data_IF_896064637957
#
_entry.id   IF_896064637957
#
_cell.length_a   1.000
_cell.length_b   1.000
_cell.length_c   1.000
_cell.angle_alpha   90.00
_cell.angle_beta   90.00
_cell.angle_gamma   90.00
#
_symmetry.space_group_name_H-M   'P 1'
#
loop_
_entity.id
_entity.type
_entity.pdbx_description
1 polymer ?
#
# COMPACT_ATOMS: atom_id res chain seq x y z
N UNK A 1 -3.23 -9.84 21.31
CA UNK A 1 -2.45 -8.52 20.80
C UNK A 1 -3.37 -8.77 19.52
N UNK A 2 -4.40 -7.40 19.25
CA UNK A 2 -5.16 -7.25 18.02
C UNK A 2 -4.04 -7.01 16.79
N UNK A 3 -4.36 -7.38 15.57
CA UNK A 3 -3.57 -7.38 14.23
C UNK A 3 -4.33 -6.30 13.93
N UNK A 4 -3.00 -5.49 13.73
CA UNK A 4 -3.62 -4.25 12.43
C UNK A 4 -2.83 -4.36 11.27
N UNK A 5 -4.05 -3.82 10.52
CA UNK A 5 -3.90 -3.86 9.03
C UNK A 5 -4.25 -2.42 8.05
N UNK A 6 -3.63 -2.07 7.56
CA UNK A 6 -4.03 -0.96 6.73
C UNK A 6 -4.31 -1.05 5.08
N UNK A 7 -5.86 -0.81 5.42
CA UNK A 7 -6.93 -0.88 4.45
C UNK A 7 -6.18 0.26 3.38
N UNK A 8 -5.68 -0.20 2.06
CA UNK A 8 -5.84 0.39 0.72
C UNK A 8 -6.09 -0.50 -0.59
N UNK A 9 -6.84 0.33 -1.38
CA UNK A 9 -7.47 -0.38 -2.66
C UNK A 9 -5.84 -0.04 -3.49
N UNK A 10 -5.77 -1.20 -4.46
CA UNK A 10 -4.83 -1.17 -5.41
C UNK A 10 -4.18 0.14 -5.86
N UNK A 11 -5.33 0.73 -6.20
CA UNK A 11 -4.95 2.50 -7.25
C UNK A 11 -4.88 3.27 -5.78
N UNK A 12 -4.71 3.27 -4.97
CA UNK A 12 -4.17 3.89 -3.38
C UNK A 12 -2.84 3.43 -3.70
N UNK A 13 -2.43 2.31 -3.83
CA UNK A 13 -1.20 1.96 -3.18
C UNK A 13 -0.17 2.46 -4.70
N UNK A 14 -0.65 2.07 -5.59
CA UNK A 14 -0.12 2.76 -6.76
C UNK A 14 -0.06 3.97 -7.00
N UNK A 15 -0.64 4.91 -6.61
CA UNK A 15 -0.62 6.13 -6.62
C UNK A 15 0.66 6.76 -5.45
N UNK A 16 0.55 6.11 -4.42
CA UNK A 16 1.92 6.55 -3.28
C UNK A 16 3.24 5.79 -3.85
N UNK A 17 3.13 4.68 -4.27
CA UNK A 17 4.00 3.96 -5.17
C UNK A 17 5.08 5.07 -6.26
N UNK A 18 3.56 5.78 -7.03
CA UNK A 18 4.37 6.72 -8.03
C UNK A 18 4.76 7.76 -7.43
N UNK A 19 4.05 8.39 -6.67
CA UNK A 19 4.93 9.76 -5.36
C UNK A 19 5.76 9.49 -5.03
N UNK A 20 6.46 8.82 -4.93
CA UNK A 20 7.70 8.34 -4.10
C UNK A 20 8.79 7.78 -5.46
N UNK A 21 7.98 7.55 -6.73
CA UNK A 21 9.00 7.63 -7.55
C UNK A 21 9.76 6.46 -8.06
N UNK A 22 8.27 5.65 -8.09
CA UNK A 22 8.22 4.41 -8.69
C UNK A 22 7.29 3.84 -9.77
N UNK A 23 7.72 4.30 -10.99
CA UNK A 23 6.62 4.32 -12.22
C UNK A 23 6.51 2.90 -12.46
N UNK A 24 7.56 2.05 -12.50
CA UNK A 24 7.35 0.66 -12.65
C UNK A 24 6.15 0.05 -11.99
N UNK A 25 6.72 0.25 -10.66
CA UNK A 25 5.46 -0.88 -9.47
C UNK A 25 4.18 0.08 -9.05
N UNK A 26 4.31 1.29 -9.46
CA UNK A 26 2.58 1.79 -9.64
C UNK A 26 1.62 0.98 -10.29
N UNK A 27 2.71 0.91 -11.81
CA UNK A 27 1.51 0.53 -13.04
C UNK A 27 1.61 -1.24 -12.87
N UNK A 28 2.77 -2.07 -11.90
CA UNK A 28 2.05 -3.01 -11.63
C UNK A 28 1.12 -3.46 -10.37
N UNK A 29 1.17 -2.16 -9.64
CA UNK A 29 0.02 -2.16 -8.32
C UNK A 29 -1.19 -1.98 -8.99
N UNK A 30 -1.46 -1.26 -9.71
CA UNK A 30 -2.94 -0.94 -10.58
C UNK A 30 -4.01 -2.59 -10.53
N UNK A 31 -3.23 -3.35 -11.20
CA UNK A 31 -3.34 -4.84 -11.49
C UNK A 31 -3.53 -5.65 -10.36
N UNK A 32 -3.20 -5.16 -8.99
CA UNK A 32 -3.38 -6.22 -7.86
C UNK A 32 -4.78 -6.87 -7.56
N UNK A 33 -5.01 -7.93 -7.16
CA UNK A 33 -6.28 -8.17 -6.66
C UNK A 33 -6.49 -7.61 -4.96
N UNK A 34 -7.81 -7.67 -4.73
CA UNK A 34 -8.56 -7.37 -3.37
C UNK A 34 -7.73 -8.10 -2.67
N UNK A 35 -7.55 -9.42 -2.21
CA UNK A 35 -6.78 -10.10 -1.46
C UNK A 35 -5.45 -9.75 -1.48
N UNK A 36 -4.85 -9.26 -2.80
CA UNK A 36 -3.11 -9.15 -2.80
C UNK A 36 -3.28 -7.70 -1.74
N UNK A 37 -4.00 -6.77 -2.08
CA UNK A 37 -3.87 -5.39 -1.34
C UNK A 37 -4.16 -5.64 0.35
N UNK A 38 -4.88 -6.55 0.76
CA UNK A 38 -5.29 -7.85 2.22
C UNK A 38 -3.44 -8.06 2.25
N UNK A 39 -2.84 -8.70 1.86
CA UNK A 39 -1.68 -9.10 1.93
C UNK A 39 -0.64 -8.09 2.42
N UNK A 40 -0.77 -6.91 1.21
CA UNK A 40 0.09 -6.23 1.48
C UNK A 40 -0.05 -5.08 2.67
N UNK A 41 -1.40 -4.91 2.85
CA UNK A 41 -2.03 -4.52 3.86
C UNK A 41 -1.93 -4.40 5.37
N UNK A 42 -1.52 -6.29 5.47
CA UNK A 42 -1.52 -7.07 6.63
C UNK A 42 0.31 -6.72 6.99
N UNK A 43 0.91 -6.78 6.07
CA UNK A 43 2.28 -6.80 6.06
C UNK A 43 2.88 -5.40 6.36
N UNK A 44 2.28 -4.37 5.69
CA UNK A 44 2.02 -3.15 6.39
C UNK A 44 1.73 -2.87 8.01
N UNK A 45 0.80 -3.22 8.51
CA UNK A 45 0.24 -3.02 9.30
C UNK A 45 1.52 -4.04 10.38
N UNK A 46 2.53 -5.02 10.49
CA UNK A 46 3.14 -5.42 10.98
C UNK A 46 4.69 -4.38 10.97
N UNK A 47 4.83 -4.00 9.68
CA UNK A 47 5.84 -3.09 9.91
C UNK A 47 6.06 -1.83 10.37
N UNK A 48 4.92 -1.19 10.94
CA UNK A 48 4.18 -0.08 11.45
C UNK A 48 4.20 -0.11 12.92
N UNK A 49 3.45 -1.70 13.16
CA UNK A 49 3.08 -1.77 14.90
C UNK A 49 4.81 -1.72 15.47
N UNK A 50 5.88 -2.67 14.54
CA UNK A 50 7.28 -3.34 15.30
C UNK A 50 8.62 -1.96 14.64
N UNK A 51 7.50 -0.93 14.15
CA UNK A 51 8.75 0.09 13.74
C UNK A 51 9.82 -0.44 13.11
N UNK A 52 9.99 -1.41 12.09
CA UNK A 52 10.63 -1.63 11.17
C UNK A 52 10.91 -0.77 9.81
N UNK A 53 9.67 -0.25 9.59
CA UNK A 53 9.88 0.76 8.68
C UNK A 53 10.36 1.72 8.91
N UNK A 54 10.51 2.55 10.15
CA UNK A 54 11.58 3.33 10.22
C UNK A 54 12.88 2.78 10.25
N UNK A 55 12.76 1.52 10.84
CA UNK A 55 14.35 1.45 10.70
C UNK A 55 14.77 1.31 8.98
N UNK A 56 13.86 0.98 8.36
CA UNK A 56 14.46 0.50 7.11
C UNK A 56 14.68 1.99 6.47
N UNK A 57 13.59 2.51 6.46
CA UNK A 57 13.41 3.91 5.73
C UNK A 57 13.51 4.93 6.73
N UNK A 58 14.76 5.55 7.03
CA UNK A 58 14.49 6.35 8.80
C UNK A 58 13.80 8.24 7.93
N UNK A 59 14.56 7.72 6.86
CA UNK A 59 13.87 9.49 6.32
C UNK A 59 12.94 9.32 5.27
N UNK A 60 11.92 8.66 5.75
CA UNK A 60 11.01 8.11 4.63
C UNK A 60 9.79 9.24 5.09
N UNK A 61 9.00 8.79 4.46
CA UNK A 61 7.01 9.45 4.75
C UNK A 61 6.42 9.14 6.19
N UNK A 62 6.39 10.18 6.65
CA UNK A 62 5.86 10.40 8.14
C UNK A 62 4.16 9.14 8.06
N UNK A 63 4.08 8.83 9.39
CA UNK A 63 2.82 7.77 10.01
C UNK A 63 2.62 6.30 8.82
N UNK A 64 1.89 5.90 8.55
CA UNK A 64 1.61 4.48 8.05
C UNK A 64 2.18 4.40 6.17
N UNK A 65 2.62 5.64 5.75
CA UNK A 65 3.04 5.70 4.47
C UNK A 65 4.43 4.89 4.53
N UNK A 66 5.34 4.65 5.05
CA UNK A 66 6.22 4.10 4.63
C UNK A 66 6.32 2.50 4.83
N UNK A 67 5.41 2.68 5.96
CA UNK A 67 4.80 0.85 5.81
C UNK A 67 4.45 0.39 4.51
N UNK A 68 3.24 1.11 4.61
CA UNK A 68 2.38 0.72 3.18
C UNK A 68 3.22 0.51 2.03
N UNK A 69 4.01 1.45 1.72
CA UNK A 69 5.26 1.42 0.64
C UNK A 69 6.12 0.34 0.27
N UNK A 70 6.68 0.04 1.59
CA UNK A 70 7.84 -1.23 1.59
C UNK A 70 7.00 -2.15 1.62
N UNK A 71 5.87 -2.74 2.43
CA UNK A 71 5.43 -3.56 2.10
C UNK A 71 4.84 -3.80 0.59
N UNK A 72 4.22 -2.91 0.06
CA UNK A 72 4.38 -3.24 -1.47
C UNK A 72 5.44 -2.95 -2.46
N UNK A 73 6.42 -2.57 -1.95
CA UNK A 73 7.16 -2.84 -2.44
C UNK A 73 7.79 -4.63 -2.36
N UNK A 74 8.29 -4.65 -1.12
CA UNK A 74 8.51 -6.25 -0.90
C UNK A 74 7.81 -7.21 -1.48
N UNK A 75 6.27 -6.88 -1.83
CA UNK A 75 5.65 -7.92 -2.69
C UNK A 75 5.59 -7.92 -3.92
N UNK A 76 5.91 -6.62 -4.89
CA UNK A 76 5.82 -6.78 -5.77
C UNK A 76 7.38 -6.93 -6.25
N UNK A 77 8.51 -6.94 -5.81
CA UNK A 77 9.53 -7.30 -6.04
C UNK A 77 10.41 -8.62 -5.74
N UNK A 78 10.10 -9.29 -4.42
CA UNK A 78 10.24 -10.26 -3.15
C UNK A 78 11.07 -9.48 -2.41
N UNK A 79 11.62 -8.32 -2.37
CA UNK A 79 12.49 -7.78 -1.53
C UNK A 79 12.45 -6.26 -1.20
N UNK A 80 12.52 -6.45 0.33
CA UNK A 80 12.02 -4.98 0.74
C UNK A 80 13.25 -4.45 0.56
N UNK A 81 12.39 -2.44 0.50
CA UNK A 81 13.85 -1.35 -0.26
C UNK A 81 13.29 -0.41 0.44
N UNK A 82 13.26 0.68 0.47
CA UNK A 82 13.18 2.60 0.03
C UNK A 82 13.07 2.74 -1.53
N UNK A 83 11.57 3.25 -1.11
CA UNK A 83 10.93 4.34 -2.76
C UNK A 83 12.45 4.84 -3.04
N UNK A 84 12.83 4.92 -4.48
CA UNK A 84 13.40 6.08 -5.40
C UNK A 84 13.62 7.72 -4.41
N UNK A 85 12.10 8.32 -3.89
CA UNK A 85 12.24 9.17 -3.30
C UNK A 85 11.77 9.20 -2.29
N UNK A 86 12.17 10.65 -1.08
CA UNK A 86 11.48 11.01 0.32
C UNK A 86 10.57 11.96 -0.10
N UNK A 87 10.51 12.51 -1.11
CA UNK A 87 9.22 13.42 -1.18
C UNK A 87 8.50 13.36 -2.47
N UNK A 88 6.77 13.41 -2.12
CA UNK A 88 6.33 12.90 -3.01
C UNK A 88 6.33 14.25 -3.97
N UNK A 89 5.89 13.43 -5.46
CA UNK A 89 5.60 14.14 -6.28
C UNK A 89 4.59 14.99 -6.32
N UNK A 90 4.67 16.06 -7.35
CA UNK A 90 3.52 16.93 -7.05
C UNK A 90 2.10 16.05 -7.65
N UNK A 91 0.64 16.14 -7.09
CA UNK A 91 -0.40 15.86 -7.88
C UNK A 91 -1.20 15.94 -9.30
N UNK A 92 -0.77 17.19 -9.60
CA UNK A 92 -0.87 17.92 -10.66
C UNK A 92 -0.17 17.05 -12.06
N UNK A 93 1.00 16.25 -11.44
CA UNK A 93 1.08 15.41 -12.42
C UNK A 93 0.83 14.02 -12.32
N UNK A 94 -0.18 13.63 -11.91
CA UNK A 94 -0.14 12.20 -11.75
C UNK A 94 -0.94 11.54 -12.84
N UNK A 95 -0.43 10.40 -13.21
CA UNK A 95 -0.83 10.15 -15.04
C UNK A 95 -2.14 9.49 -14.59
N UNK A 96 -3.02 10.16 -16.22
CA UNK A 96 -4.02 10.23 -16.19
C UNK A 96 -4.71 8.74 -15.58
N UNK A 97 -4.13 7.38 -15.60
CA UNK A 97 -4.08 6.20 -15.56
C UNK A 97 -4.19 6.07 -13.86
N UNK A 98 -3.53 6.78 -13.02
CA UNK A 98 -3.84 6.88 -11.60
C UNK A 98 -4.70 7.86 -11.13
N UNK A 99 -5.40 8.53 -12.23
CA UNK A 99 -6.42 10.08 -11.42
C UNK A 99 -8.00 9.14 -11.39
N UNK A 100 -8.08 8.77 -10.35
CA UNK A 100 -9.63 8.54 -9.58
C UNK A 100 -9.94 9.76 -9.02
N UNK A 101 -11.40 9.97 -8.75
CA UNK A 101 -12.38 10.49 -7.73
C UNK A 101 -12.11 10.18 -6.89
N UNK A 102 -12.64 11.21 -5.44
CA UNK A 102 -12.89 10.33 -4.03
C UNK A 102 -14.10 8.87 -4.10
N UNK A 103 -15.31 9.31 -5.01
CA UNK A 103 -16.07 8.32 -4.81
C UNK A 103 -15.39 7.45 -5.58
N UNK A 104 -14.51 6.96 -6.37
CA UNK A 104 -14.43 5.83 -7.40
C UNK A 104 -13.55 5.12 -6.27
N UNK A 105 -12.05 6.47 -5.44
CA UNK A 105 -11.20 5.29 -4.47
C UNK A 105 -12.36 5.06 -3.08
N UNK A 106 -13.61 5.55 -2.67
CA UNK A 106 -14.49 4.78 -1.85
C UNK A 106 -14.84 3.84 -2.03
N UNK A 107 -15.69 3.61 -3.53
CA UNK A 107 -15.67 2.37 -4.18
C UNK A 107 -14.89 1.50 -4.23
N UNK A 108 -13.75 1.72 -4.08
CA UNK A 108 -12.72 0.40 -4.71
C UNK A 108 -12.41 -0.13 -3.25
N UNK A 109 -12.72 0.22 -1.81
CA UNK A 109 -12.09 -0.27 -0.52
C UNK A 109 -12.96 -1.35 -0.63
N UNK A 110 -14.62 -1.45 -0.88
CA UNK A 110 -15.54 -2.39 -1.01
C UNK A 110 -14.83 -3.91 -0.67
N UNK A 111 -14.25 -3.81 -2.22
CA UNK A 111 -13.70 -5.22 -2.75
C UNK A 111 -12.70 -5.94 -1.29
N UNK A 112 -11.23 -4.79 -1.01
CA UNK A 112 -10.75 -5.14 0.05
C UNK A 112 -11.00 -5.64 1.36
N UNK A 113 -12.36 -4.45 1.84
CA UNK A 113 -12.59 -4.53 2.95
C UNK A 113 -13.56 -6.18 3.02
N UNK A 114 -14.33 -6.62 2.16
CA UNK A 114 -15.23 -8.22 1.94
C UNK A 114 -13.75 -8.63 1.58
N UNK A 115 -12.78 -8.77 1.31
CA UNK A 115 -11.23 -9.53 1.13
C UNK A 115 -11.19 -9.91 2.56
N UNK A 116 -10.64 -8.76 3.30
CA UNK A 116 -10.13 -8.68 4.79
C UNK A 116 -10.80 -9.53 5.80
N UNK A 117 -12.40 -9.34 5.63
CA UNK A 117 -13.36 -10.05 6.17
C UNK A 117 -13.21 -11.27 5.65
N UNK A 118 -13.14 -11.92 5.39
CA UNK A 118 -13.12 -13.31 4.31
C UNK A 118 -12.16 -13.99 5.20
N UNK A 119 -10.86 -13.31 5.05
CA UNK A 119 -9.51 -13.69 6.01
C UNK A 119 -9.28 -13.56 7.43
N UNK A 120 -9.89 -13.07 7.65
CA UNK A 120 -10.26 -13.05 9.53
C UNK A 120 -11.57 -14.06 9.59
N UNK A 121 -12.27 -14.33 9.11
CA UNK A 121 -13.01 -15.69 9.39
C UNK A 121 -12.29 -17.08 8.86
N UNK A 122 -11.88 -16.91 7.82
CA UNK A 122 -10.58 -18.20 7.61
C UNK A 122 -9.84 -18.75 8.88
N UNK A 123 -9.24 -17.36 9.16
CA UNK A 123 -8.07 -17.64 10.43
C UNK A 123 -8.41 -17.83 12.02
N UNK A 124 -9.78 -17.64 12.46
CA UNK A 124 -10.58 -18.44 13.29
C UNK A 124 -11.13 -19.84 13.41
N UNK A 125 -11.18 -20.60 12.37
CA UNK A 125 -11.41 -21.67 12.29
C UNK A 125 -9.87 -22.26 12.38
#
# INVERSE_FOLDING_TARGET
MGSFTITSPPLSIARELWRLGEPDLASRAVSLSAEQAVDIGMRAGDLDQSGEARAIWPDGPSGVTSALVLAAVEYLEGSMRPCARHRRLPEKNLPPALQASEAELWAALTPVARALDRRRLEARE
#
